data_IF_981595269197
#
_entry.id   IF_981595269197
#
_cell.length_a   1.000
_cell.length_b   1.000
_cell.length_c   1.000
_cell.angle_alpha   90.00
_cell.angle_beta   90.00
_cell.angle_gamma   90.00
#
_symmetry.space_group_name_H-M   'P 1'
#
loop_
_entity.id
_entity.type
_entity.pdbx_description
1 polymer ?
#
# COMPACT_ATOMS: atom_id res chain seq x y z
N UNK A 1 24.98 -12.65 20.55
CA UNK A 1 24.92 -11.52 19.76
C UNK A 1 24.35 -11.18 18.77
N UNK A 2 23.74 -10.46 19.20
CA UNK A 2 22.72 -9.28 18.82
C UNK A 2 23.44 -8.71 17.29
N UNK A 3 22.72 -8.79 16.07
CA UNK A 3 23.45 -8.43 15.33
C UNK A 3 22.85 -7.42 14.94
N UNK A 4 24.19 -6.04 14.88
CA UNK A 4 23.33 -4.24 14.80
C UNK A 4 23.30 -4.48 12.80
N UNK A 5 22.33 -4.88 12.85
CA UNK A 5 21.59 -4.45 11.21
C UNK A 5 22.33 -3.48 10.87
N UNK A 6 22.87 -2.62 10.20
CA UNK A 6 23.43 -1.28 9.65
C UNK A 6 21.81 -0.96 9.21
N UNK A 7 21.55 0.20 8.84
CA UNK A 7 20.70 0.96 8.10
C UNK A 7 20.90 0.96 6.62
N UNK A 8 21.88 0.24 6.02
CA UNK A 8 22.19 0.81 4.67
C UNK A 8 22.07 -0.78 3.81
N UNK A 9 21.64 -1.64 4.76
CA UNK A 9 21.59 -3.19 4.25
C UNK A 9 20.00 -3.27 3.31
N UNK A 10 18.81 -2.27 4.19
CA UNK A 10 17.79 -2.26 4.22
C UNK A 10 17.33 -1.56 2.78
N UNK A 11 18.32 -1.05 2.05
CA UNK A 11 17.49 0.31 1.37
C UNK A 11 18.28 -0.13 -0.23
N UNK A 12 18.54 -1.64 -0.70
CA UNK A 12 19.29 -1.64 -2.11
C UNK A 12 18.73 -3.53 -2.08
N UNK A 13 17.71 -3.67 -2.05
CA UNK A 13 16.93 -5.06 -2.85
C UNK A 13 16.86 -4.65 -4.29
N UNK A 14 17.64 -5.34 -5.65
CA UNK A 14 17.66 -5.03 -6.96
C UNK A 14 16.21 -5.59 -6.80
N UNK A 15 15.10 -5.16 -7.62
CA UNK A 15 14.22 -5.96 -8.38
C UNK A 15 14.30 -6.15 -9.55
N UNK A 16 13.08 -6.76 -10.07
CA UNK A 16 13.50 -7.59 -11.14
C UNK A 16 12.89 -6.43 -12.14
N UNK A 17 12.51 -5.12 -11.77
CA UNK A 17 11.84 -4.10 -12.62
C UNK A 17 12.69 -3.28 -12.99
N UNK A 18 12.44 -3.07 -14.26
CA UNK A 18 13.48 -2.19 -15.04
C UNK A 18 12.90 -0.57 -15.19
N UNK A 19 13.60 -0.26 -15.28
CA UNK A 19 12.85 1.72 -15.20
C UNK A 19 12.96 2.12 -16.82
N UNK A 20 11.43 2.28 -17.23
CA UNK A 20 11.40 2.68 -18.21
C UNK A 20 11.98 3.91 -19.03
N UNK A 21 12.85 4.69 -17.89
CA UNK A 21 13.40 6.03 -18.50
C UNK A 21 15.02 5.45 -18.97
N UNK A 22 15.67 4.77 -17.79
CA UNK A 22 17.01 4.27 -17.57
C UNK A 22 17.49 3.61 -18.41
N UNK A 23 16.50 2.21 -18.46
CA UNK A 23 16.80 1.07 -18.76
C UNK A 23 18.19 0.28 -17.64
N UNK A 24 18.32 0.91 -16.37
CA UNK A 24 18.38 0.11 -15.00
C UNK A 24 17.73 -0.02 -14.30
N UNK A 25 18.35 -1.24 -13.63
CA UNK A 25 17.16 -1.58 -12.32
C UNK A 25 16.92 -0.97 -11.00
N UNK A 26 15.64 -1.08 -10.62
CA UNK A 26 14.90 -0.43 -9.73
C UNK A 26 15.03 -1.08 -8.62
N UNK A 27 15.79 -0.18 -7.58
CA UNK A 27 16.21 -0.29 -6.14
C UNK A 27 14.88 -0.06 -5.28
N UNK A 28 14.31 -0.97 -4.15
CA UNK A 28 13.50 -0.79 -3.05
C UNK A 28 14.41 0.29 -2.38
N UNK A 29 13.93 1.35 -2.12
CA UNK A 29 14.30 2.42 -0.84
C UNK A 29 13.44 2.62 -0.11
N UNK A 30 13.64 3.50 1.28
CA UNK A 30 13.22 3.63 2.33
C UNK A 30 12.60 4.83 2.25
N UNK A 31 11.65 5.70 1.75
CA UNK A 31 11.31 7.17 2.66
C UNK A 31 10.52 7.42 3.18
N UNK A 32 9.93 8.46 3.66
CA UNK A 32 9.08 9.35 4.54
C UNK A 32 7.70 8.77 4.22
N UNK A 33 7.46 8.49 3.75
CA UNK A 33 6.09 7.41 2.75
C UNK A 33 6.01 6.15 2.81
N UNK A 34 7.66 5.34 2.85
CA UNK A 34 7.32 3.95 3.08
C UNK A 34 8.25 3.70 1.79
N UNK A 35 8.49 2.45 1.64
CA UNK A 35 9.28 1.52 0.60
C UNK A 35 9.06 2.52 -0.41
N UNK A 36 9.78 2.46 -1.65
CA UNK A 36 9.39 2.91 -2.92
C UNK A 36 10.77 2.22 -3.87
N UNK A 37 9.94 2.15 -5.56
CA UNK A 37 11.14 2.04 -6.07
C UNK A 37 11.81 3.62 -6.64
N UNK A 38 13.40 2.76 -6.94
CA UNK A 38 13.93 4.51 -7.17
C UNK A 38 14.90 3.57 -8.30
N UNK A 39 14.67 3.86 -9.33
CA UNK A 39 16.28 3.87 -10.20
C UNK A 39 17.52 3.73 -9.65
N UNK A 40 18.42 2.76 -9.75
CA UNK A 40 19.77 2.83 -9.17
C UNK A 40 20.30 3.85 -9.86
N UNK A 41 20.72 4.45 -10.71
CA UNK A 41 21.15 5.69 -11.80
C UNK A 41 21.50 7.16 -11.01
N UNK A 42 20.48 7.18 -9.59
CA UNK A 42 20.21 8.32 -9.29
C UNK A 42 21.76 9.07 -9.16
N UNK A 43 21.72 10.44 -9.18
CA UNK A 43 21.14 11.48 -9.75
C UNK A 43 21.04 11.74 -11.22
N UNK A 44 21.36 10.88 -11.86
CA UNK A 44 21.03 11.38 -13.65
C UNK A 44 19.99 10.73 -13.81
N UNK A 45 19.23 9.54 -13.28
CA UNK A 45 17.53 9.28 -13.28
C UNK A 45 17.04 9.76 -11.94
N UNK A 46 15.99 10.44 -12.02
CA UNK A 46 14.75 10.57 -10.73
C UNK A 46 13.84 9.85 -10.94
N UNK A 47 13.70 8.65 -11.92
CA UNK A 47 12.47 8.25 -11.74
C UNK A 47 12.22 7.49 -10.42
N UNK A 48 11.11 7.31 -9.91
CA UNK A 48 11.01 6.41 -8.27
C UNK A 48 9.35 6.41 -9.29
N UNK A 49 8.99 5.05 -8.25
CA UNK A 49 7.53 4.04 -8.37
C UNK A 49 7.09 4.22 -7.14
N UNK A 50 6.08 4.17 -6.58
CA UNK A 50 5.54 3.61 -5.23
C UNK A 50 5.52 2.03 -5.40
N UNK A 51 6.07 1.52 -4.53
CA UNK A 51 6.08 -0.18 -4.27
C UNK A 51 4.74 -0.72 -4.28
N UNK A 52 4.24 -1.78 -5.08
CA UNK A 52 3.36 -2.71 -5.41
C UNK A 52 2.73 -3.98 -4.11
N UNK A 53 3.97 -3.56 -3.63
CA UNK A 53 3.75 -4.50 -1.96
C UNK A 53 2.44 -3.58 -0.87
N UNK A 54 2.42 -2.57 -1.28
CA UNK A 54 1.06 -2.18 -0.83
C UNK A 54 -0.08 -2.13 -1.11
N UNK A 55 -0.24 -2.57 -2.39
CA UNK A 55 -1.11 -3.29 -3.00
C UNK A 55 -1.96 -4.07 -2.23
N UNK A 56 -2.84 -4.05 -2.00
CA UNK A 56 -3.51 -5.59 -1.01
C UNK A 56 -4.21 -6.41 -2.42
N UNK A 57 -3.75 -6.10 -3.60
CA UNK A 57 -5.05 -6.76 -4.26
C UNK A 57 -6.22 -6.68 -4.36
N UNK A 58 -6.96 -5.81 -3.10
CA UNK A 58 -8.10 -5.68 -3.45
C UNK A 58 -9.09 -4.49 -4.10
N UNK A 59 -9.90 -4.78 -5.39
CA UNK A 59 -10.49 -4.07 -6.03
C UNK A 59 -11.63 -3.38 -5.42
N UNK A 60 -11.32 -2.03 -5.57
CA UNK A 60 -12.26 -1.30 -4.82
C UNK A 60 -13.56 -1.61 -5.13
N UNK A 61 -14.84 -1.34 -4.11
CA UNK A 61 -15.98 -1.55 -4.09
C UNK A 61 -16.70 -0.23 -4.76
N UNK A 62 -16.12 0.97 -4.83
CA UNK A 62 -16.50 2.08 -5.37
C UNK A 62 -16.77 2.03 -6.85
N UNK A 63 -15.34 1.89 -7.69
CA UNK A 63 -14.89 2.12 -8.63
C UNK A 63 -14.51 1.14 -9.20
N UNK A 64 -14.74 -0.16 -8.66
CA UNK A 64 -14.36 -2.04 -9.65
C UNK A 64 -13.18 -1.86 -9.85
N UNK A 65 -12.47 -1.09 -10.59
CA UNK A 65 -11.21 -0.63 -11.93
C UNK A 65 -9.82 -0.21 -10.54
N UNK A 66 -10.01 0.56 -9.83
CA UNK A 66 -9.09 0.67 -8.86
C UNK A 66 -8.51 -0.24 -7.49
N UNK A 67 -7.44 -0.39 -7.26
CA UNK A 67 -6.65 -1.11 -6.24
C UNK A 67 -6.82 -0.45 -5.00
N UNK A 68 -6.88 -0.99 -4.14
CA UNK A 68 -6.22 -0.51 -2.38
C UNK A 68 -5.12 -0.78 -1.82
N UNK A 69 -4.46 0.27 -1.73
CA UNK A 69 -3.34 0.50 -1.24
C UNK A 69 -2.89 1.07 0.20
N UNK A 70 -1.78 0.45 0.65
CA UNK A 70 -1.57 1.14 1.76
C UNK A 70 -0.62 2.46 1.67
N UNK A 71 -1.06 3.45 2.42
CA UNK A 71 -0.79 4.54 2.49
C UNK A 71 -0.56 5.38 3.66
N UNK A 72 0.29 6.35 4.13
CA UNK A 72 1.03 6.80 4.95
C UNK A 72 0.15 8.28 4.96
N UNK A 73 -0.25 8.94 6.40
CA UNK A 73 -0.54 10.03 6.14
C UNK A 73 1.03 11.07 6.86
N UNK A 74 1.08 12.14 6.87
CA UNK A 74 1.74 13.14 7.07
C UNK A 74 2.07 12.63 8.81
N UNK A 75 0.98 11.99 9.34
CA UNK A 75 1.25 11.51 10.92
C UNK A 75 1.72 10.67 11.28
N UNK A 76 2.59 9.79 9.89
CA UNK A 76 2.81 8.66 10.06
C UNK A 76 1.77 7.38 10.29
N UNK A 77 0.17 8.06 10.07
CA UNK A 77 -0.87 7.07 10.50
C UNK A 77 -0.98 6.22 9.28
N UNK A 78 -1.70 4.85 9.53
CA UNK A 78 -1.73 4.27 8.08
C UNK A 78 -3.32 4.21 7.53
N UNK A 79 -3.16 3.95 6.13
CA UNK A 79 -4.58 4.32 5.78
C UNK A 79 -4.47 3.61 4.62
N UNK A 80 -5.42 3.07 4.23
CA UNK A 80 -6.08 2.08 2.61
C UNK A 80 -6.82 2.86 2.21
N UNK A 81 -6.42 3.50 0.99
CA UNK A 81 -6.93 4.04 -0.46
C UNK A 81 -7.12 3.38 -1.87
N UNK A 82 -7.93 4.00 -2.45
CA UNK A 82 -7.94 3.56 -3.47
C UNK A 82 -6.88 3.96 -4.50
N UNK A 83 -5.63 3.94 -5.39
CA UNK A 83 -5.00 4.04 -6.04
C UNK A 83 -5.21 5.15 -7.32
N UNK A 84 -6.70 5.35 -7.58
CA UNK A 84 -6.73 5.48 -8.59
C UNK A 84 -7.31 7.19 -8.48
N UNK A 85 -6.67 7.73 -7.16
CA UNK A 85 -7.50 9.34 -6.68
C UNK A 85 -7.16 10.45 -8.03
N UNK A 86 -7.57 11.09 -8.72
CA UNK A 86 -8.57 11.64 -7.29
C UNK A 86 -10.00 11.07 -8.22
N UNK A 87 -9.93 10.40 -8.94
CA UNK A 87 -11.13 9.87 -9.50
C UNK A 87 -12.29 8.92 -8.62
N UNK A 88 -11.44 8.26 -7.66
CA UNK A 88 -12.02 7.87 -6.45
C UNK A 88 -11.37 8.07 -4.77
N UNK A 89 -12.17 8.54 -4.29
CA UNK A 89 -11.97 9.05 -2.90
C UNK A 89 -12.24 8.05 -1.93
N UNK A 90 -12.35 6.41 -1.96
CA UNK A 90 -12.20 5.48 -1.33
C UNK A 90 -11.48 5.13 -0.64
N UNK A 91 -11.21 5.45 0.90
CA UNK A 91 -10.09 5.82 2.19
C UNK A 91 -10.95 4.44 3.14
N UNK A 92 -10.34 3.85 3.84
CA UNK A 92 -10.11 3.06 5.25
C UNK A 92 -8.74 3.69 6.19
N UNK A 93 -8.92 3.58 7.57
CA UNK A 93 -8.34 3.24 8.63
C UNK A 93 -7.52 2.31 8.74
N UNK A 94 -8.80 1.10 8.75
CA UNK A 94 -8.07 -0.21 9.42
C UNK A 94 -8.24 -1.10 7.79
N UNK A 95 -7.14 -2.22 8.49
CA UNK A 95 -6.61 -2.83 7.48
C UNK A 95 -8.12 -3.69 6.80
N UNK A 96 -8.43 -3.64 4.91
CA UNK A 96 -9.26 -4.68 4.90
C UNK A 96 -8.45 -6.07 4.75
N UNK A 97 -9.71 -7.21 4.62
CA UNK A 97 -9.27 -8.28 4.64
C UNK A 97 -9.64 -8.80 2.98
N UNK A 98 -9.83 -8.30 2.44
CA UNK A 98 -10.30 -8.60 0.94
C UNK A 98 -11.35 -9.19 0.95
N UNK A 99 -12.15 -9.83 1.76
CA UNK A 99 -13.51 -10.61 1.51
C UNK A 99 -14.65 -9.26 1.51
N UNK A 100 -15.81 -9.18 0.64
CA UNK A 100 -16.89 -8.27 0.30
C UNK A 100 -18.00 -8.91 1.68
N UNK A 101 -18.64 -8.02 2.17
CA UNK A 101 -19.53 -8.27 3.23
C UNK A 101 -21.13 -8.74 1.82
N UNK A 102 -21.66 -9.88 2.41
CA UNK A 102 -22.35 -10.58 1.42
C UNK A 102 -24.02 -9.64 1.51
N UNK A 103 -23.82 -9.07 2.72
CA UNK A 103 -25.15 -7.86 3.31
C UNK A 103 -25.26 -6.91 2.68
N UNK A 104 -24.03 -6.03 2.38
CA UNK A 104 -24.19 -5.05 1.96
C UNK A 104 -22.97 -4.73 0.67
N UNK A 105 -22.45 -5.99 0.55
CA UNK A 105 -21.10 -5.36 -0.61
C UNK A 105 -20.06 -4.43 0.10
N UNK A 106 -19.74 -3.63 0.77
CA UNK A 106 -18.70 -3.12 1.81
C UNK A 106 -17.89 -4.09 1.95
N UNK A 107 -16.15 -3.78 2.17
CA UNK A 107 -15.62 -4.61 2.81
C UNK A 107 -15.26 -4.90 4.08
N UNK A 108 -15.04 -5.48 4.54
CA UNK A 108 -15.08 -6.40 5.64
C UNK A 108 -12.95 -5.75 6.22
N UNK A 109 -13.12 -4.95 7.49
CA UNK A 109 -12.29 -4.49 7.89
C UNK A 109 -11.29 -5.35 8.97
N UNK A 110 -9.97 -5.89 9.30
CA UNK A 110 -9.63 -6.16 10.47
C UNK A 110 -9.06 -5.11 11.28
N UNK A 111 -9.96 -4.88 12.74
CA UNK A 111 -9.48 -4.04 13.42
C UNK A 111 -8.03 -4.52 14.42
N UNK A 112 -7.42 -3.45 15.33
CA UNK A 112 -6.39 -3.99 15.96
C UNK A 112 -6.50 -4.93 17.09
N UNK A 113 -7.84 -5.05 17.16
CA UNK A 113 -8.10 -6.66 18.37
C UNK A 113 -8.46 -7.80 17.22
N UNK A 114 -8.18 -8.30 15.68
CA UNK A 114 -8.41 -9.01 15.32
C UNK A 114 -9.78 -9.38 14.95
N UNK A 115 -10.85 -8.69 15.60
CA UNK A 115 -12.34 -8.98 15.43
C UNK A 115 -12.42 -8.45 13.82
N UNK A 116 -13.32 -8.53 12.76
CA UNK A 116 -13.70 -8.86 11.81
C UNK A 116 -14.90 -7.62 11.67
N UNK A 117 -14.95 -6.69 11.32
CA UNK A 117 -16.11 -5.48 11.10
C UNK A 117 -16.77 -5.39 9.88
N UNK A 118 -17.58 -5.39 9.68
CA UNK A 118 -18.12 -4.70 8.54
C UNK A 118 -17.52 -2.66 8.11
N UNK A 119 -17.36 -2.36 7.11
CA UNK A 119 -17.14 -1.06 6.88
C UNK A 119 -18.21 -0.18 6.56
N UNK A 120 -19.82 -0.48 6.55
CA UNK A 120 -20.36 0.03 7.04
C UNK A 120 -21.26 0.29 7.83
N UNK A 121 -20.98 1.17 8.64
CA UNK A 121 -21.76 1.31 10.29
C UNK A 121 -23.73 0.53 10.36
N UNK A 122 -24.17 0.91 9.30
CA UNK A 122 -25.09 0.21 8.90
C UNK A 122 -25.63 -1.53 9.14
N UNK A 123 -24.28 -2.11 9.17
CA UNK A 123 -24.38 -3.21 8.69
C UNK A 123 -23.71 -4.04 10.27
N UNK A 124 -24.47 -4.51 10.84
CA UNK A 124 -23.92 -5.00 12.00
C UNK A 124 -23.30 -6.15 12.12
N UNK A 125 -22.50 -6.90 11.29
CA UNK A 125 -21.90 -8.09 10.77
C UNK A 125 -20.22 -7.46 11.24
N UNK A 126 -20.75 -8.22 12.47
CA UNK A 126 -19.00 -8.34 13.91
C UNK A 126 -18.88 -9.84 13.36
N UNK A 127 -17.24 -10.18 13.19
CA UNK A 127 -17.30 -11.76 13.18
C UNK A 127 -15.91 -11.54 14.16
#
# INVERSE_FOLDING_TARGET
KYQEVSKKDITEKPTKKICPKCGAPLLIRLGKFGKFYACSKFPKCKHTEPLEENTLGIKCPKCKKGEIVEKRTRKRKIFYACNQFPKCDFALWDKPTGEKCPKCGALLIETKRKQIKCSNKECDLKK
#
